data_IF_894288367434
#
_entry.id   IF_894288367434
#
_cell.length_a   1.000
_cell.length_b   1.000
_cell.length_c   1.000
_cell.angle_alpha   90.00
_cell.angle_beta   90.00
_cell.angle_gamma   90.00
#
_symmetry.space_group_name_H-M   'P 1'
#
loop_
_entity.id
_entity.type
_entity.pdbx_description
1 polymer ?
#
# COMPACT_ATOMS: atom_id res chain seq x y z
N UNK A 1 30.53 2.26 3.92
CA UNK A 1 29.44 2.82 4.55
C UNK A 1 28.06 3.17 3.69
N UNK A 2 27.53 2.03 4.60
CA UNK A 2 25.48 1.89 4.26
C UNK A 2 25.24 3.24 4.61
N UNK A 3 24.55 4.15 3.92
CA UNK A 3 24.10 5.36 4.48
C UNK A 3 22.72 5.25 5.03
N UNK A 4 22.65 5.87 6.10
CA UNK A 4 21.20 5.72 6.93
C UNK A 4 20.43 5.82 5.91
N UNK A 5 19.17 5.07 5.82
CA UNK A 5 17.79 5.10 4.35
C UNK A 5 17.29 6.49 5.07
N UNK A 6 16.61 7.55 4.15
CA UNK A 6 16.05 9.22 4.12
C UNK A 6 14.90 8.33 4.41
N UNK A 7 13.85 8.54 4.76
CA UNK A 7 12.58 8.09 4.96
C UNK A 7 11.41 9.94 5.02
N UNK A 8 11.09 10.75 3.79
CA UNK A 8 9.86 11.33 3.56
C UNK A 8 8.89 11.15 4.36
N UNK A 9 8.58 12.24 5.57
CA UNK A 9 6.77 12.07 5.92
C UNK A 9 6.56 13.29 5.89
N UNK A 10 4.84 12.92 4.72
CA UNK A 10 4.28 13.99 4.53
C UNK A 10 3.28 14.36 5.53
N UNK A 11 3.01 15.75 5.99
CA UNK A 11 2.10 16.04 6.97
C UNK A 11 0.82 15.42 6.92
N UNK A 12 0.10 15.58 5.23
CA UNK A 12 -1.56 15.46 4.88
C UNK A 12 -1.73 16.56 5.50
N UNK A 13 -3.38 16.78 5.01
CA UNK A 13 -4.06 18.39 5.46
C UNK A 13 -3.46 18.89 7.06
N UNK A 14 -2.98 19.78 6.82
CA UNK A 14 -2.41 20.36 8.37
C UNK A 14 -3.92 20.42 9.14
N UNK A 15 -4.78 21.10 8.99
CA UNK A 15 -6.05 21.20 10.00
C UNK A 15 -6.81 19.65 9.78
N UNK A 16 -6.15 18.66 9.04
CA UNK A 16 -6.87 17.40 10.32
C UNK A 16 -5.43 16.86 11.34
N UNK A 17 -5.69 15.58 11.80
CA UNK A 17 -4.55 14.41 12.67
C UNK A 17 -3.20 14.37 12.40
N UNK A 18 -2.50 14.53 11.00
CA UNK A 18 -1.74 14.60 10.81
C UNK A 18 -0.54 15.19 11.20
N UNK A 19 -0.25 16.39 11.28
CA UNK A 19 1.23 16.90 12.10
C UNK A 19 0.96 16.14 13.86
N UNK A 20 0.30 16.22 14.82
CA UNK A 20 0.13 15.91 15.76
C UNK A 20 0.74 14.44 15.93
N UNK A 21 -0.21 13.28 15.02
CA UNK A 21 0.49 12.12 14.83
C UNK A 21 1.91 12.11 14.45
N UNK A 22 2.42 12.74 13.27
CA UNK A 22 4.06 12.95 12.72
C UNK A 22 4.82 13.53 14.16
N UNK A 23 4.35 15.05 15.03
CA UNK A 23 4.95 15.15 15.68
C UNK A 23 5.57 13.99 17.30
N UNK A 24 3.80 13.39 17.44
CA UNK A 24 4.03 12.10 18.01
C UNK A 24 4.97 11.09 18.02
N UNK A 25 4.76 10.44 16.77
CA UNK A 25 5.66 9.65 16.27
C UNK A 25 6.93 9.77 16.08
N UNK A 26 7.68 10.76 15.76
CA UNK A 26 8.79 11.34 15.84
C UNK A 26 9.57 11.32 17.06
N UNK A 27 8.75 11.96 18.43
CA UNK A 27 9.43 11.77 19.61
C UNK A 27 9.23 10.94 20.74
N UNK A 28 8.11 9.87 20.00
CA UNK A 28 7.50 8.60 20.90
C UNK A 28 8.94 8.14 21.57
N UNK A 29 10.18 7.51 20.52
CA UNK A 29 11.48 7.18 20.76
C UNK A 29 11.00 5.41 20.29
N UNK A 30 10.00 5.15 19.55
CA UNK A 30 9.59 3.77 19.29
C UNK A 30 9.42 3.70 17.15
N UNK A 31 10.44 4.89 16.74
CA UNK A 31 10.47 5.02 15.39
C UNK A 31 11.95 4.41 15.66
N UNK A 32 12.46 3.33 14.35
CA UNK A 32 14.02 3.01 15.11
C UNK A 32 14.91 4.70 14.14
N UNK A 33 15.85 5.07 15.14
CA UNK A 33 16.75 5.35 14.93
C UNK A 33 17.82 5.16 13.51
N UNK A 34 17.98 4.33 12.90
CA UNK A 34 18.39 3.70 11.82
C UNK A 34 18.36 4.21 10.37
N UNK A 35 17.06 5.37 10.69
CA UNK A 35 16.65 5.98 9.05
C UNK A 35 16.85 7.63 9.80
N UNK A 36 16.75 8.40 8.62
CA UNK A 36 16.77 9.79 8.88
C UNK A 36 15.41 10.16 7.93
N UNK A 37 14.54 10.67 9.68
CA UNK A 37 13.22 11.43 8.87
C UNK A 37 13.19 12.85 8.36
N UNK A 38 12.46 13.30 7.23
CA UNK A 38 12.32 14.20 6.69
C UNK A 38 11.20 14.65 6.79
N UNK A 39 10.97 15.63 7.65
CA UNK A 39 8.88 16.18 7.73
C UNK A 39 9.25 16.88 6.56
N UNK A 40 8.07 16.54 5.36
CA UNK A 40 7.83 17.55 4.12
C UNK A 40 6.11 17.88 4.48
N UNK A 41 6.26 19.20 3.89
CA UNK A 41 4.78 20.13 3.71
C UNK A 41 4.92 21.60 4.71
N UNK A 42 4.69 22.56 4.53
CA UNK A 42 4.07 23.68 5.04
C UNK A 42 3.22 23.74 5.91
N UNK A 43 3.02 24.08 7.16
CA UNK A 43 1.95 24.42 7.90
C UNK A 43 1.14 25.73 8.16
N UNK A 44 0.61 26.07 7.21
CA UNK A 44 0.31 27.53 7.28
C UNK A 44 -0.75 27.71 8.69
N UNK A 45 -1.48 29.28 8.47
CA UNK A 45 -1.93 28.92 9.99
C UNK A 45 -3.54 27.84 9.13
N UNK A 46 -3.53 27.25 10.06
CA UNK A 46 -4.72 26.28 10.69
C UNK A 46 -5.54 26.20 11.64
N UNK A 47 -6.54 25.63 11.39
CA UNK A 47 -7.55 25.18 12.78
C UNK A 47 -7.97 23.84 12.89
N UNK A 48 -7.79 23.29 14.06
CA UNK A 48 -7.75 22.06 13.62
C UNK A 48 -9.48 21.58 13.68
N UNK A 49 -9.79 20.39 12.57
CA UNK A 49 -11.40 19.88 12.37
C UNK A 49 -11.59 20.99 10.87
N UNK A 50 -10.99 22.14 10.66
CA UNK A 50 -11.34 23.37 9.66
C UNK A 50 -10.27 22.95 8.64
N UNK A 51 -11.14 22.38 7.62
CA UNK A 51 -9.32 22.13 6.14
C UNK A 51 -9.96 23.40 5.15
N UNK A 52 -9.30 24.35 5.04
CA UNK A 52 -9.36 25.29 4.01
C UNK A 52 -8.78 24.51 2.27
N UNK A 53 -8.97 25.82 1.64
CA UNK A 53 -8.58 25.81 0.02
C UNK A 53 -6.64 25.85 0.42
N UNK A 54 -6.37 26.78 1.51
CA UNK A 54 -5.08 27.03 1.45
C UNK A 54 -4.32 25.77 2.57
N UNK A 55 -5.00 24.87 3.21
CA UNK A 55 -4.18 23.71 3.79
C UNK A 55 -4.45 22.58 2.84
N UNK A 56 -5.23 22.83 1.82
CA UNK A 56 -5.17 21.46 0.40
C UNK A 56 -4.10 21.71 0.02
N UNK A 57 -3.67 23.14 -0.59
CA UNK A 57 -2.91 23.73 -1.33
C UNK A 57 -1.13 22.87 -0.90
N UNK A 58 -1.39 23.44 0.78
CA UNK A 58 0.01 22.70 1.10
C UNK A 58 0.22 21.67 1.21
N UNK A 59 -0.96 20.74 1.39
CA UNK A 59 -1.35 19.04 1.25
C UNK A 59 -0.43 18.82 -0.07
N UNK A 60 -1.07 19.49 -1.10
CA UNK A 60 -1.10 18.71 -2.25
C UNK A 60 0.63 18.70 -2.89
N UNK A 61 0.97 20.31 -2.48
CA UNK A 61 2.73 20.83 -2.62
C UNK A 61 3.79 19.56 -1.89
N UNK A 62 3.07 19.21 -0.77
CA UNK A 62 4.16 18.25 0.44
C UNK A 62 4.04 16.93 -0.83
N UNK A 63 2.83 16.52 -1.07
CA UNK A 63 2.91 15.06 -1.98
C UNK A 63 3.71 15.60 -3.30
N UNK A 64 3.79 16.47 -3.82
CA UNK A 64 4.74 17.05 -5.29
C UNK A 64 6.37 16.93 -4.45
N UNK A 65 6.46 17.69 -3.67
CA UNK A 65 7.54 17.64 -2.84
C UNK A 65 8.84 16.31 -2.77
N UNK A 66 7.71 15.17 -1.94
CA UNK A 66 7.99 13.84 -1.37
C UNK A 66 8.15 13.33 -3.07
N UNK A 67 7.32 13.24 -4.29
CA UNK A 67 7.64 12.59 -5.22
C UNK A 67 9.04 13.46 -5.94
N UNK A 68 9.31 14.67 -5.51
CA UNK A 68 10.21 15.22 -6.33
C UNK A 68 11.59 14.65 -5.99
N UNK A 69 11.60 14.59 -4.08
CA UNK A 69 12.92 13.97 -3.70
C UNK A 69 12.90 12.80 -3.84
N UNK A 70 12.13 11.67 -3.85
CA UNK A 70 12.34 10.25 -3.92
C UNK A 70 12.56 10.10 -5.24
N UNK A 71 12.47 10.94 -6.39
CA UNK A 71 12.66 10.73 -7.97
C UNK A 71 14.18 11.24 -8.06
N UNK A 72 14.49 12.07 -7.44
CA UNK A 72 16.27 12.59 -7.16
C UNK A 72 17.05 11.35 -6.35
N UNK A 73 15.83 10.21 -5.98
CA UNK A 73 17.41 9.51 -5.08
C UNK A 73 17.76 10.49 -3.90
N UNK A 74 16.64 11.36 -3.29
CA UNK A 74 16.84 11.75 -2.24
C UNK A 74 16.29 11.12 -0.93
N UNK A 75 15.27 10.27 -1.34
CA UNK A 75 14.45 9.64 -0.30
C UNK A 75 14.78 8.17 -0.73
N UNK A 76 14.67 7.06 0.08
CA UNK A 76 14.71 6.14 0.18
C UNK A 76 12.89 5.38 0.32
N UNK A 77 12.30 6.00 1.12
CA UNK A 77 11.09 6.13 1.52
C UNK A 77 9.97 6.77 1.55
N UNK A 78 9.01 7.14 1.31
CA UNK A 78 7.56 8.11 1.70
C UNK A 78 6.88 7.12 2.24
N UNK A 79 6.47 7.89 3.66
CA UNK A 79 4.71 7.90 4.73
C UNK A 79 4.42 9.19 4.48
N UNK A 80 2.97 9.13 3.97
CA UNK A 80 2.04 9.63 3.96
C UNK A 80 1.25 10.08 5.17
N UNK A 81 0.57 11.09 5.18
CA UNK A 81 -0.43 11.62 6.48
C UNK A 81 -1.60 11.33 5.72
N UNK A 82 -2.40 11.77 6.52
CA UNK A 82 -3.86 11.47 5.86
C UNK A 82 -4.60 12.73 5.48
N UNK A 83 -5.56 13.16 4.62
CA UNK A 83 -5.62 14.42 4.18
C UNK A 83 -7.18 14.35 3.13
N UNK A 84 -7.73 15.63 3.19
CA UNK A 84 -9.01 15.40 2.71
C UNK A 84 -9.24 15.94 1.22
N UNK A 85 -9.64 14.58 1.10
CA UNK A 85 -10.25 14.53 -0.77
C UNK A 85 -11.09 15.68 -1.10
N UNK A 86 -11.76 15.97 -0.78
CA UNK A 86 -12.76 16.90 -1.22
C UNK A 86 -12.03 18.31 -1.50
N UNK A 87 -11.36 18.90 -0.53
CA UNK A 87 -10.41 19.81 -0.74
C UNK A 87 -9.42 19.82 -1.52
N UNK A 88 -8.87 18.92 -1.62
CA UNK A 88 -7.94 18.49 -2.69
C UNK A 88 -8.33 18.78 -3.74
N UNK A 89 -9.65 18.53 -4.41
CA UNK A 89 -10.19 18.64 -5.79
C UNK A 89 -10.63 20.03 -5.73
N UNK A 90 -10.55 21.02 -4.81
CA UNK A 90 -10.65 22.16 -5.12
C UNK A 90 -10.07 23.22 -5.55
N UNK A 91 -8.23 22.40 -5.27
CA UNK A 91 -7.38 23.01 -5.46
C UNK A 91 -6.67 22.45 -6.45
N UNK A 92 -7.29 21.66 -7.35
CA UNK A 92 -6.59 20.78 -8.92
C UNK A 92 -6.24 20.02 -8.86
N UNK A 93 -6.54 19.05 -7.76
CA UNK A 93 -6.05 17.74 -7.34
C UNK A 93 -6.46 16.55 -8.00
N UNK A 94 -6.09 15.93 -9.54
CA UNK A 94 -6.88 15.49 -9.97
C UNK A 94 -7.02 13.83 -9.79
N UNK A 95 -6.33 13.02 -8.44
CA UNK A 95 -6.45 11.73 -8.36
C UNK A 95 -7.24 11.29 -7.22
N UNK A 96 -7.55 10.00 -7.66
CA UNK A 96 -8.64 9.18 -6.60
C UNK A 96 -8.10 9.24 -5.50
N UNK A 97 -6.76 9.80 -4.97
CA UNK A 97 -6.24 9.20 -3.84
C UNK A 97 -4.73 9.09 -4.07
N UNK A 98 -3.78 9.17 -2.98
CA UNK A 98 -2.39 9.46 -2.99
C UNK A 98 -2.12 8.13 -3.13
N UNK A 99 -2.09 6.74 -3.93
CA UNK A 99 -2.03 5.79 -4.51
C UNK A 99 -1.51 5.94 -5.84
N UNK A 100 -2.81 6.57 -6.59
CA UNK A 100 -2.86 6.91 -7.99
C UNK A 100 -2.50 7.90 -7.94
N UNK A 101 -2.05 8.90 -7.52
CA UNK A 101 -1.12 9.99 -7.63
C UNK A 101 0.79 9.66 -7.64
N UNK A 102 0.95 9.09 -6.56
CA UNK A 102 2.17 8.43 -6.43
C UNK A 102 2.79 7.86 -7.77
N UNK A 103 1.88 6.46 -8.17
CA UNK A 103 2.14 5.77 -8.57
C UNK A 103 1.98 6.72 -10.61
N UNK A 104 1.08 7.33 -10.80
CA UNK A 104 1.25 8.24 -12.11
C UNK A 104 2.45 8.86 -12.35
N UNK A 105 2.72 9.73 -10.79
CA UNK A 105 3.91 10.46 -10.88
C UNK A 105 5.25 9.90 -10.86
N UNK A 106 5.27 8.67 -10.31
CA UNK A 106 6.63 7.82 -10.80
C UNK A 106 6.66 7.09 -11.90
N UNK A 107 5.37 6.82 -12.87
CA UNK A 107 5.35 6.06 -13.90
C UNK A 107 5.01 4.58 -13.65
N UNK A 108 4.71 4.19 -12.69
CA UNK A 108 4.21 3.13 -11.74
C UNK A 108 2.17 2.58 -12.72
N UNK A 109 2.90 1.68 -13.47
CA UNK A 109 1.77 0.87 -14.00
C UNK A 109 1.13 0.05 -12.99
N UNK A 110 2.03 -0.72 -12.68
CA UNK A 110 1.91 -1.98 -11.99
C UNK A 110 1.99 -2.01 -10.86
N UNK A 111 0.39 -1.42 -9.84
CA UNK A 111 0.51 -1.31 -8.30
C UNK A 111 -0.83 -2.13 -7.59
N UNK A 112 -0.55 -2.26 -6.19
CA UNK A 112 -1.59 -3.01 -5.72
C UNK A 112 -1.77 -2.52 -3.81
N UNK A 113 -3.32 -2.40 -3.50
CA UNK A 113 -3.07 -1.90 -2.32
C UNK A 113 -2.72 -3.30 -1.43
N UNK A 114 -2.47 -2.88 -0.48
CA UNK A 114 -1.57 -3.81 0.58
C UNK A 114 -1.62 -3.46 1.75
N UNK A 115 -2.54 -3.69 2.92
CA UNK A 115 -2.02 -3.68 4.88
C UNK A 115 -1.62 -4.37 5.03
N UNK A 116 -0.18 -4.34 6.03
CA UNK A 116 0.49 -5.22 7.07
C UNK A 116 0.49 -4.39 8.54
N UNK A 117 0.24 -5.39 9.35
CA UNK A 117 -0.30 -5.43 10.54
C UNK A 117 0.96 -6.74 11.71
N UNK A 118 2.03 -6.74 12.27
CA UNK A 118 2.45 -7.99 12.63
C UNK A 118 3.16 -8.54 11.57
N UNK A 119 2.43 -9.50 11.96
CA UNK A 119 2.96 -11.25 11.14
C UNK A 119 1.82 -11.24 9.50
N UNK A 120 0.33 -10.76 9.69
CA UNK A 120 -0.30 -10.66 8.58
C UNK A 120 -0.11 -9.50 7.44
N UNK A 121 -0.35 -9.76 6.03
CA UNK A 121 -0.01 -8.83 5.24
C UNK A 121 -1.40 -9.13 4.30
N UNK A 122 -2.10 -8.71 3.73
CA UNK A 122 -3.23 -8.80 3.12
C UNK A 122 -3.13 -7.46 2.24
N UNK A 123 -3.39 -8.28 0.63
CA UNK A 123 -3.37 -7.54 -0.40
C UNK A 123 -4.69 -7.83 -0.81
N UNK A 124 -5.23 -6.53 -1.27
CA UNK A 124 -6.71 -6.42 -2.12
C UNK A 124 -6.82 -6.67 -3.51
N UNK A 125 -7.05 -7.64 -3.92
CA UNK A 125 -7.69 -7.19 -5.54
C UNK A 125 -8.48 -6.71 -6.20
N UNK A 126 -9.74 -6.28 -5.38
CA UNK A 126 -10.84 -4.89 -5.57
C UNK A 126 -10.52 -3.99 -4.13
N UNK A 127 -10.50 -3.05 -4.48
CA UNK A 127 -10.46 -2.00 -3.10
C UNK A 127 -11.70 -1.23 -3.16
N UNK A 128 -11.94 0.18 -3.40
CA UNK A 128 -13.43 0.77 -2.93
C UNK A 128 -14.43 0.26 -4.19
N UNK A 129 -15.04 -0.64 -4.13
CA UNK A 129 -15.67 -0.55 -5.23
C UNK A 129 -17.35 -1.12 -4.09
N UNK A 130 -18.15 -0.39 -4.78
CA UNK A 130 -19.46 -1.29 -4.40
C UNK A 130 -19.86 -2.82 -4.44
N UNK A 131 -20.46 -3.41 -3.72
CA UNK A 131 -20.26 -4.41 -2.88
C UNK A 131 -21.10 -5.37 -4.03
N UNK A 132 -22.31 -4.89 -4.77
CA UNK A 132 -23.04 -5.35 -5.49
C UNK A 132 -21.72 -5.35 -7.51
N UNK A 133 -20.87 -5.13 -7.18
CA UNK A 133 -20.31 -4.91 -8.05
C UNK A 133 -18.74 -6.18 -7.92
N UNK A 134 -18.34 -6.42 -6.54
CA UNK A 134 -17.38 -7.14 -6.46
C UNK A 134 -17.14 -8.70 -7.33
N UNK A 135 -18.29 -9.38 -7.08
CA UNK A 135 -18.38 -10.21 -8.28
C UNK A 135 -18.00 -10.10 -9.42
N UNK A 136 -18.71 -9.40 -10.39
CA UNK A 136 -18.27 -9.01 -11.68
C UNK A 136 -16.75 -8.21 -11.80
N UNK A 137 -16.36 -7.65 -10.89
CA UNK A 137 -15.07 -6.93 -11.31
C UNK A 137 -13.75 -7.74 -11.00
N UNK A 138 -13.68 -9.10 -10.63
CA UNK A 138 -13.32 -9.98 -9.95
C UNK A 138 -12.73 -10.71 -11.41
N UNK A 139 -11.64 -11.08 -11.52
CA UNK A 139 -10.80 -11.18 -12.70
C UNK A 139 -9.20 -12.23 -12.27
N UNK A 140 -9.31 -13.54 -12.92
CA UNK A 140 -8.42 -14.67 -13.18
C UNK A 140 -6.81 -13.37 -12.75
N UNK A 141 -6.55 -12.14 -14.15
CA UNK A 141 -5.35 -11.98 -14.54
C UNK A 141 -5.27 -11.10 -13.00
N UNK A 142 -6.26 -10.57 -12.75
CA UNK A 142 -5.85 -9.54 -11.83
C UNK A 142 -5.94 -10.03 -10.04
N UNK A 143 -6.15 -11.12 -9.74
CA UNK A 143 -5.67 -12.10 -8.51
C UNK A 143 -4.25 -12.59 -9.19
N UNK A 144 -3.89 -13.09 -10.57
CA UNK A 144 -2.38 -13.36 -10.61
C UNK A 144 -1.80 -11.91 -10.20
N UNK A 145 -1.96 -10.80 -11.17
CA UNK A 145 -1.27 -9.90 -10.95
C UNK A 145 -1.15 -9.32 -9.17
N UNK A 146 -2.11 -8.96 -8.66
CA UNK A 146 -1.59 -8.77 -7.58
C UNK A 146 -1.12 -9.91 -6.34
N UNK A 147 -1.08 -11.19 -6.61
CA UNK A 147 -0.55 -11.93 -6.16
C UNK A 147 0.88 -12.04 -6.57
N UNK A 148 1.53 -11.58 -7.20
CA UNK A 148 2.64 -11.68 -8.39
C UNK A 148 3.66 -9.96 -7.40
N UNK A 149 3.05 -9.37 -7.22
CA UNK A 149 3.02 -8.00 -6.46
C UNK A 149 3.37 -8.16 -5.05
N UNK A 150 2.21 -9.09 -4.11
CA UNK A 150 2.32 -9.56 -3.05
C UNK A 150 3.77 -10.74 -2.43
N UNK A 151 4.17 -11.15 -3.39
CA UNK A 151 4.98 -12.07 -3.69
C UNK A 151 6.17 -11.44 -3.42
N UNK A 152 6.37 -10.52 -4.51
CA UNK A 152 7.99 -9.83 -4.67
C UNK A 152 7.68 -8.97 -3.23
N UNK A 153 6.62 -8.25 -2.84
CA UNK A 153 6.84 -7.67 -1.56
C UNK A 153 7.11 -8.29 -0.31
N UNK A 154 6.59 -9.72 -0.07
CA UNK A 154 7.19 -10.63 0.75
C UNK A 154 8.73 -11.01 1.31
N UNK A 155 8.60 -11.18 0.09
CA UNK A 155 10.12 -11.48 0.09
C UNK A 155 10.85 -10.70 -0.36
N UNK A 156 11.00 -8.96 -0.25
CA UNK A 156 11.98 -8.13 -0.29
C UNK A 156 11.62 -7.63 1.31
N UNK A 157 10.45 -7.88 2.36
CA UNK A 157 10.34 -7.67 3.94
C UNK A 157 10.75 -8.60 4.53
N UNK A 158 10.87 -10.03 3.99
CA UNK A 158 11.67 -10.95 4.75
C UNK A 158 13.15 -11.14 4.76
N UNK A 159 13.92 -10.67 3.31
CA UNK A 159 14.96 -10.31 3.33
C UNK A 159 15.54 -9.30 4.18
N UNK A 160 14.80 -8.32 4.83
CA UNK A 160 15.46 -7.09 5.54
C UNK A 160 15.26 -7.74 6.80
N UNK A 161 15.11 -8.77 7.20
CA UNK A 161 14.83 -9.17 8.71
C UNK A 161 15.96 -10.48 8.85
N UNK A 162 17.33 -10.21 8.79
CA UNK A 162 18.29 -11.11 8.15
C UNK A 162 18.71 -12.12 9.68
N UNK A 163 17.64 -13.12 9.46
CA UNK A 163 18.00 -14.42 10.20
C UNK A 163 17.41 -15.13 9.37
N UNK A 164 18.38 -15.90 8.76
CA UNK A 164 18.46 -16.73 7.78
C UNK A 164 17.69 -18.52 8.17
N UNK A 165 17.77 -18.12 9.21
CA UNK A 165 16.98 -19.42 10.22
C UNK A 165 15.24 -19.25 10.38
N UNK A 166 15.04 -18.36 10.10
CA UNK A 166 13.31 -17.88 10.22
C UNK A 166 12.56 -18.56 8.94
N UNK A 167 11.60 -18.54 9.12
CA UNK A 167 10.30 -19.25 8.42
C UNK A 167 10.13 -18.40 6.91
N UNK A 168 10.69 -16.87 7.42
CA UNK A 168 10.81 -15.99 5.99
C UNK A 168 11.82 -16.70 5.13
N UNK A 169 12.51 -17.31 5.23
CA UNK A 169 13.82 -17.70 4.16
C UNK A 169 13.09 -18.81 3.27
N UNK A 170 12.54 -19.47 3.26
CA UNK A 170 11.41 -20.56 2.82
C UNK A 170 10.25 -19.58 1.72
N UNK A 171 10.44 -18.47 1.40
CA UNK A 171 9.75 -17.62 0.22
C UNK A 171 8.51 -17.69 0.63
N UNK A 172 8.04 -16.92 -0.19
CA UNK A 172 6.45 -16.03 0.03
C UNK A 172 5.46 -17.45 0.42
N UNK A 173 4.65 -17.02 1.34
CA UNK A 173 3.43 -17.82 1.88
C UNK A 173 2.05 -16.93 1.88
N UNK A 174 1.12 -17.22 0.48
CA UNK A 174 0.49 -16.22 0.16
C UNK A 174 -0.87 -17.73 0.19
N UNK A 175 -1.96 -17.54 1.55
CA UNK A 175 -3.98 -18.02 1.29
C UNK A 175 -4.13 -16.85 0.44
N UNK A 176 -5.30 -17.21 -0.73
CA UNK A 176 -6.40 -16.73 -1.70
C UNK A 176 -7.38 -16.81 -1.33
N UNK A 177 -8.09 -16.15 -0.39
CA UNK A 177 -9.63 -16.15 0.34
C UNK A 177 -10.51 -16.26 -1.05
N UNK A 178 -11.64 -17.38 -0.86
CA UNK A 178 -12.49 -17.62 -1.46
C UNK A 178 -13.73 -15.69 -1.87
N UNK A 179 -14.30 -15.68 -2.72
CA UNK A 179 -15.29 -14.89 -2.66
C UNK A 179 -16.52 -15.17 -1.84
N UNK A 180 -17.16 -16.35 -2.15
CA UNK A 180 -18.29 -16.98 -1.42
C UNK A 180 -17.77 -17.68 -0.35
N UNK A 181 -18.73 -17.41 0.43
CA UNK A 181 -19.27 -18.58 1.74
C UNK A 181 -18.56 -19.32 1.13
N UNK A 182 -17.98 -20.23 2.89
CA UNK A 182 -17.40 -21.49 2.53
C UNK A 182 -16.93 -21.42 0.72
N UNK A 183 -16.55 -20.93 0.41
CA UNK A 183 -15.48 -21.08 -1.19
C UNK A 183 -16.69 -21.76 -2.20
N UNK A 184 -17.62 -21.16 -2.36
CA UNK A 184 -18.55 -21.80 -3.28
C UNK A 184 -19.53 -22.63 -2.89
N UNK A 185 -18.55 -24.03 -2.09
CA UNK A 185 -19.47 -25.00 -1.68
C UNK A 185 -19.94 -25.93 -2.78
N UNK A 186 -18.23 -25.83 -3.28
CA UNK A 186 -18.19 -26.84 -4.40
C UNK A 186 -19.27 -26.58 -5.67
N UNK A 187 -19.45 -25.22 -6.01
CA UNK A 187 -20.17 -24.72 -7.52
C UNK A 187 -21.77 -24.08 -6.67
N UNK A 188 -22.33 -24.57 -5.63
CA UNK A 188 -23.36 -24.37 -5.00
C UNK A 188 -23.94 -22.79 -4.15
N UNK A 189 -22.98 -22.33 -3.99
CA UNK A 189 -22.98 -20.89 -3.60
C UNK A 189 -22.45 -19.87 -4.36
N UNK A 190 -22.42 -20.24 -5.93
CA UNK A 190 -21.35 -19.43 -7.11
C UNK A 190 -20.78 -19.71 -7.18
N UNK A 191 -20.17 -19.83 -8.28
CA UNK A 191 -18.88 -20.60 -8.96
C UNK A 191 -17.44 -19.62 -9.45
N UNK A 192 -17.49 -18.75 -8.68
CA UNK A 192 -16.48 -18.04 -8.84
C UNK A 192 -15.02 -18.33 -8.29
N UNK A 193 -15.35 -19.80 -7.25
CA UNK A 193 -13.74 -19.98 -6.86
C UNK A 193 -13.64 -21.31 -7.99
N UNK A 194 -14.53 -21.56 -8.89
CA UNK A 194 -13.85 -22.54 -10.03
C UNK A 194 -13.54 -21.82 -10.89
N UNK A 195 -14.39 -21.10 -11.55
CA UNK A 195 -14.29 -20.44 -12.75
C UNK A 195 -13.00 -19.27 -12.65
N UNK A 196 -12.42 -18.63 -12.10
CA UNK A 196 -11.95 -17.52 -11.32
C UNK A 196 -10.82 -17.68 -10.68
N UNK A 197 -11.02 -18.39 -9.18
CA UNK A 197 -9.95 -18.10 -7.96
C UNK A 197 -8.87 -19.49 -8.22
N UNK A 198 -9.45 -20.64 -8.54
CA UNK A 198 -8.69 -21.68 -8.47
C UNK A 198 -7.96 -21.72 -9.54
N UNK A 199 -8.03 -20.88 -11.14
CA UNK A 199 -7.89 -21.13 -12.06
C UNK A 199 -6.51 -20.33 -11.66
N UNK A 200 -6.86 -19.33 -11.00
CA UNK A 200 -5.36 -17.76 -10.78
C UNK A 200 -4.62 -18.91 -9.93
N UNK A 201 -4.91 -19.60 -9.08
CA UNK A 201 -3.70 -19.89 -7.81
C UNK A 201 -2.81 -21.13 -8.22
N UNK A 202 -3.51 -21.85 -9.53
CA UNK A 202 -2.77 -22.42 -10.37
C UNK A 202 -1.72 -21.31 -11.45
N UNK A 203 -2.37 -20.73 -11.83
CA UNK A 203 -1.04 -19.43 -12.47
C UNK A 203 0.00 -19.76 -11.51
N UNK A 204 -0.66 -18.94 -10.66
CA UNK A 204 0.28 -18.31 -9.33
C UNK A 204 1.41 -19.22 -9.15
N UNK A 205 0.87 -20.45 -8.86
CA UNK A 205 2.04 -21.60 -8.27
C UNK A 205 2.75 -21.93 -9.68
N UNK A 206 2.33 -21.65 -10.92
CA UNK A 206 3.79 -21.44 -11.96
C UNK A 206 4.36 -20.91 -12.26
N UNK A 207 4.43 -19.34 -11.49
CA UNK A 207 4.39 -18.16 -12.26
C UNK A 207 5.66 -17.65 -10.85
N UNK A 208 5.35 -18.19 -9.84
CA UNK A 208 6.14 -18.05 -8.29
C UNK A 208 7.86 -19.03 -8.61
N UNK A 209 8.50 -18.65 -9.33
CA UNK A 209 9.60 -19.87 -9.52
C UNK A 209 10.42 -20.37 -8.16
N UNK A 210 10.08 -19.76 -7.06
CA UNK A 210 10.64 -19.92 -5.80
C UNK A 210 9.87 -21.52 -5.23
N UNK A 211 10.92 -22.50 -5.12
CA UNK A 211 10.31 -24.11 -5.17
C UNK A 211 10.19 -23.98 -3.59
N UNK A 212 10.14 -23.15 -2.28
CA UNK A 212 10.12 -23.39 -1.19
C UNK A 212 8.49 -22.31 -0.68
N UNK A 213 7.95 -21.24 -1.88
CA UNK A 213 7.10 -20.84 -1.83
C UNK A 213 5.81 -21.43 -1.73
N UNK A 214 4.92 -21.24 -0.96
CA UNK A 214 3.67 -21.85 -0.88
C UNK A 214 1.98 -21.04 -1.22
N UNK A 215 1.34 -21.45 -2.04
CA UNK A 215 0.05 -20.45 -2.33
C UNK A 215 -1.02 -21.45 -2.06
N UNK A 216 -1.97 -21.32 -1.39
CA UNK A 216 -3.02 -22.27 -0.78
C UNK A 216 -4.28 -21.28 -0.92
N UNK A 217 -5.73 -22.07 -1.25
CA UNK A 217 -7.01 -21.55 -1.15
C UNK A 217 -7.59 -22.02 -2.58
N UNK A 218 -8.99 -21.11 -2.54
CA UNK A 218 -9.57 -20.93 -1.71
C UNK A 218 -10.51 -21.84 -1.18
#
# INVERSE_FOLDING_TARGET
>A
MSMQPRIGITLGDCAGIGPEIVDFAVKSGRVPDSADYVIIGQQPNCKPGEPTIETARAAAAALEEAVTLARRGELDAIVTGPLHKGRMYDVGFKFPGQTEFFAERCGVQNFAMCLTGGKITVALVTTHIPLGKVSSALKQSEIVRVGLLLADFLSRRSSAKADRSSPAARGPRIAVAGLNPHAGESGKIGREEMEIISPAIAALKSEISNPKSEITGP
#
